data_IF_424053555291
#
_entry.id   IF_424053555291
#
_cell.length_a   1.000
_cell.length_b   1.000
_cell.length_c   1.000
_cell.angle_alpha   90.00
_cell.angle_beta   90.00
_cell.angle_gamma   90.00
#
_symmetry.space_group_name_H-M   'P 1'
#
loop_
_entity.id
_entity.type
_entity.pdbx_description
1 polymer ?
#
# COMPACT_ATOMS: atom_id res chain seq x y z
N UNK A 1 6.27 4.56 -11.48
CA UNK A 1 6.40 3.28 -12.18
C UNK A 1 7.61 2.50 -10.94
N UNK A 2 7.43 1.69 -10.03
CA UNK A 2 8.60 1.17 -9.29
C UNK A 2 9.17 -0.48 -9.86
N UNK A 3 10.18 -0.15 -10.18
CA UNK A 3 11.48 -1.76 -10.43
C UNK A 3 11.96 -2.23 -9.46
N UNK A 4 12.05 -3.30 -9.13
CA UNK A 4 12.77 -4.01 -8.35
C UNK A 4 13.45 -5.45 -9.32
N UNK A 5 14.49 -5.28 -8.53
CA UNK A 5 15.48 -6.83 -9.58
C UNK A 5 16.57 -7.46 -8.78
N UNK A 6 16.35 -8.76 -8.04
CA UNK A 6 17.28 -9.42 -7.80
C UNK A 6 16.93 -9.20 -6.62
N UNK A 7 15.99 -8.67 -5.88
CA UNK A 7 15.85 -8.70 -3.73
C UNK A 7 16.01 -9.63 -3.08
N UNK A 8 16.95 -9.69 -2.37
CA UNK A 8 16.73 -10.57 -1.09
C UNK A 8 16.77 -10.06 -0.02
N UNK A 9 16.38 -11.12 1.18
CA UNK A 9 16.24 -10.24 2.41
C UNK A 9 16.39 -11.26 3.70
N UNK A 10 17.12 -11.20 4.14
CA UNK A 10 17.14 -12.22 5.58
C UNK A 10 17.16 -11.74 6.83
N UNK A 11 16.67 -12.42 7.70
CA UNK A 11 16.85 -12.26 9.25
C UNK A 11 17.45 -13.39 10.29
N UNK A 12 18.58 -13.02 10.93
CA UNK A 12 18.93 -14.19 11.47
C UNK A 12 19.45 -15.13 10.90
N UNK A 13 19.78 -15.59 9.68
CA UNK A 13 20.08 -16.25 9.03
C UNK A 13 19.73 -16.75 8.71
N UNK A 14 18.06 -16.46 8.15
CA UNK A 14 16.75 -17.19 7.83
C UNK A 14 16.52 -16.02 6.60
N UNK A 15 16.51 -16.81 5.16
CA UNK A 15 16.11 -16.12 3.75
C UNK A 15 14.81 -15.79 3.49
N UNK A 16 14.53 -14.47 3.80
CA UNK A 16 12.97 -14.32 3.87
C UNK A 16 12.42 -13.68 2.62
N UNK A 17 12.97 -13.53 1.89
CA UNK A 17 13.11 -12.86 0.48
C UNK A 17 14.30 -13.05 -0.45
N UNK A 18 13.93 -13.96 -1.88
CA UNK A 18 14.51 -15.19 -2.46
C UNK A 18 14.82 -14.36 -3.85
N UNK A 19 15.82 -13.82 -4.40
CA UNK A 19 15.76 -12.70 -5.34
C UNK A 19 14.37 -12.92 -6.31
N UNK A 20 13.73 -11.84 -5.75
CA UNK A 20 12.60 -10.72 -5.86
C UNK A 20 12.75 -10.13 -6.94
N UNK A 21 11.81 -10.30 -8.68
CA UNK A 21 12.13 -9.64 -9.47
C UNK A 21 10.59 -9.22 -9.80
N UNK A 22 9.91 -7.85 -10.29
CA UNK A 22 9.33 -7.46 -10.32
C UNK A 22 9.01 -5.93 -10.82
N UNK A 23 7.91 -5.93 -11.51
CA UNK A 23 7.51 -4.25 -11.57
C UNK A 23 6.18 -3.92 -11.45
N UNK A 24 6.13 -2.64 -11.15
CA UNK A 24 5.01 -2.27 -10.29
C UNK A 24 4.33 -0.79 -11.33
N UNK A 25 3.46 -1.14 -12.03
CA UNK A 25 2.91 -0.50 -13.10
C UNK A 25 1.98 0.93 -12.76
N UNK A 26 2.26 2.24 -13.25
CA UNK A 26 1.59 3.52 -13.03
C UNK A 26 0.33 3.20 -13.61
N UNK A 27 -0.59 3.96 -12.21
CA UNK A 27 -2.41 3.86 -13.17
C UNK A 27 -2.47 2.83 -12.86
N UNK A 28 -1.95 1.58 -11.54
CA UNK A 28 -2.20 0.17 -11.85
C UNK A 28 -2.60 0.16 -10.18
N UNK A 29 -3.50 -0.91 -9.86
CA UNK A 29 -3.60 -1.61 -8.72
C UNK A 29 -2.94 -2.92 -8.71
N UNK A 30 -1.07 -2.77 -8.40
CA UNK A 30 -0.28 -3.92 -8.64
C UNK A 30 -0.55 -4.49 -7.19
N UNK A 31 -1.47 -5.93 -7.30
CA UNK A 31 -1.54 -6.88 -5.74
C UNK A 31 0.14 -7.71 -5.89
N UNK A 32 0.29 -8.17 -4.44
CA UNK A 32 1.32 -8.69 -3.52
C UNK A 32 0.48 -9.51 -3.26
N UNK A 33 0.17 -11.00 -3.72
CA UNK A 33 -0.62 -12.31 -3.03
C UNK A 33 0.09 -13.01 -2.12
N UNK A 34 -0.08 -14.04 -1.34
CA UNK A 34 0.53 -15.45 -0.97
C UNK A 34 -0.11 -15.34 0.57
N UNK A 35 0.01 -16.59 1.10
CA UNK A 35 0.09 -17.09 2.40
C UNK A 35 0.82 -16.07 3.40
N UNK A 36 -0.41 -16.13 4.66
CA UNK A 36 0.77 -15.65 6.17
C UNK A 36 2.31 -16.32 6.35
N UNK A 37 2.74 -15.17 6.24
CA UNK A 37 4.74 -15.17 6.37
C UNK A 37 5.30 -15.62 5.19
N UNK A 38 4.38 -15.91 3.98
CA UNK A 38 5.10 -15.88 2.32
C UNK A 38 6.53 -14.19 2.01
N UNK A 39 6.36 -13.20 2.83
CA UNK A 39 7.41 -12.34 2.47
C UNK A 39 6.72 -10.99 2.50
N UNK A 40 5.35 -10.61 2.14
CA UNK A 40 4.98 -9.85 1.86
C UNK A 40 4.93 -8.23 1.95
N UNK A 41 4.92 -8.42 3.63
CA UNK A 41 5.19 -7.17 4.04
C UNK A 41 6.71 -6.81 4.26
N UNK A 42 7.17 -8.11 4.46
CA UNK A 42 9.04 -7.61 4.86
C UNK A 42 9.20 -6.92 3.19
N UNK A 43 8.80 -7.86 1.71
CA UNK A 43 8.92 -6.67 0.19
C UNK A 43 8.70 -5.64 0.81
N UNK A 44 6.81 -5.27 1.15
CA UNK A 44 6.34 -3.62 1.53
C UNK A 44 7.78 -3.18 1.77
N UNK A 45 8.04 -3.46 3.61
CA UNK A 45 8.73 -2.28 3.93
C UNK A 45 10.31 -1.86 3.13
N UNK A 46 11.01 -3.11 2.47
CA UNK A 46 12.29 -2.90 1.47
C UNK A 46 11.59 -1.53 0.41
N UNK A 47 10.30 -2.08 -0.25
CA UNK A 47 9.89 -1.11 -1.33
C UNK A 47 10.02 0.64 -0.58
N UNK A 48 9.18 1.00 0.50
CA UNK A 48 8.95 2.19 1.21
C UNK A 48 10.18 2.49 2.05
N UNK A 49 11.25 1.78 1.86
CA UNK A 49 12.55 2.47 2.54
C UNK A 49 12.57 1.99 3.86
N UNK A 50 11.83 1.18 4.53
CA UNK A 50 12.11 1.28 6.47
C UNK A 50 12.79 -0.09 6.41
N UNK A 51 12.98 -0.47 5.30
CA UNK A 51 13.90 -1.75 5.41
C UNK A 51 14.68 -1.99 4.17
N UNK A 52 16.43 -1.79 4.36
CA UNK A 52 17.29 -2.20 3.13
C UNK A 52 17.54 -3.51 2.99
N UNK A 53 17.64 -4.37 1.84
CA UNK A 53 17.78 -5.05 1.43
C UNK A 53 19.05 -5.83 1.52
N UNK A 54 19.42 -6.94 1.51
CA UNK A 54 20.65 -7.38 1.59
C UNK A 54 21.25 -7.61 0.44
N UNK A 55 20.62 -7.80 -0.40
CA UNK A 55 21.14 -7.28 -2.29
C UNK A 55 19.88 -7.18 -3.15
N UNK A 56 20.20 -6.82 -4.57
CA UNK A 56 19.61 -6.46 -5.21
C UNK A 56 19.03 -5.02 -5.69
N UNK A 57 18.15 -4.49 -6.05
CA UNK A 57 18.07 -3.21 -6.16
C UNK A 57 15.82 -2.58 -6.15
N UNK A 58 16.25 -1.83 -5.84
CA UNK A 58 15.07 -1.33 -6.03
C UNK A 58 14.64 0.12 -6.55
N UNK A 59 14.33 0.60 -7.44
CA UNK A 59 13.97 1.64 -8.73
C UNK A 59 12.97 2.31 -8.72
N UNK A 60 12.80 3.77 -8.71
CA UNK A 60 11.86 4.77 -8.69
C UNK A 60 11.66 5.48 -9.74
N UNK A 61 11.52 5.31 -10.71
CA UNK A 61 11.16 5.75 -12.26
C UNK A 61 12.63 5.10 -12.62
N UNK A 62 13.72 6.38 -12.33
CA UNK A 62 15.02 6.06 -13.08
C UNK A 62 15.98 5.93 -12.04
N UNK A 63 15.65 6.30 -10.86
CA UNK A 63 16.48 6.50 -9.35
C UNK A 63 16.77 5.10 -8.67
N UNK A 64 17.69 4.64 -8.54
CA UNK A 64 17.80 3.75 -7.47
C UNK A 64 18.03 4.13 -6.02
N UNK A 65 17.11 3.36 -5.31
CA UNK A 65 16.43 3.88 -3.45
C UNK A 65 17.78 3.85 -2.98
N UNK A 66 18.78 2.59 -3.31
CA UNK A 66 19.86 2.45 -2.48
C UNK A 66 21.16 3.42 -2.51
N UNK A 67 21.08 4.08 -3.94
CA UNK A 67 22.09 5.37 -4.38
C UNK A 67 21.10 6.90 -4.08
N UNK A 68 20.49 7.32 -4.22
CA UNK A 68 20.03 8.29 -2.79
C UNK A 68 20.07 8.72 -1.85
N UNK A 69 20.55 9.98 -1.82
CA UNK A 69 20.98 10.78 -0.64
C UNK A 69 20.04 11.33 0.69
N UNK A 70 19.88 11.79 1.49
CA UNK A 70 18.71 11.79 2.71
C UNK A 70 17.95 12.96 2.09
N UNK A 71 18.09 13.67 0.96
CA UNK A 71 17.17 14.71 0.47
C UNK A 71 15.96 14.25 -0.55
N UNK A 72 17.23 13.20 -1.58
CA UNK A 72 16.29 12.27 -2.10
C UNK A 72 15.54 11.60 -1.33
N UNK A 73 15.95 10.98 -0.99
CA UNK A 73 15.20 9.67 0.18
C UNK A 73 14.08 10.73 0.91
N UNK A 74 14.09 12.08 1.16
CA UNK A 74 12.74 12.52 1.70
C UNK A 74 12.32 12.96 0.81
N UNK A 75 12.50 13.76 -0.43
CA UNK A 75 11.42 13.60 -1.20
C UNK A 75 10.62 12.42 -1.50
N UNK A 76 11.50 11.51 -1.96
CA UNK A 76 10.40 9.90 -1.98
C UNK A 76 9.47 9.85 -1.26
N UNK A 77 9.88 9.85 0.32
CA UNK A 77 8.84 9.83 1.20
C UNK A 77 7.51 11.04 1.23
N UNK A 78 7.79 12.13 1.04
CA UNK A 78 6.27 13.09 0.61
C UNK A 78 6.00 12.32 -0.57
N UNK A 79 6.12 11.52 -1.87
CA UNK A 79 5.65 10.93 -2.84
C UNK A 79 5.07 9.31 -2.29
N UNK A 80 4.90 8.73 -1.17
CA UNK A 80 4.80 7.74 -0.53
C UNK A 80 3.57 8.05 0.33
N UNK A 81 2.42 7.47 0.29
CA UNK A 81 0.95 7.20 0.92
C UNK A 81 1.21 5.94 1.57
N UNK A 82 0.87 5.34 2.31
CA UNK A 82 0.66 4.22 3.14
C UNK A 82 -0.43 4.09 4.08
N UNK A 83 -1.13 2.89 3.44
CA UNK A 83 -2.14 2.10 4.92
C UNK A 83 -1.81 1.40 4.98
N UNK A 84 -1.22 1.15 6.53
CA UNK A 84 -1.14 0.04 7.30
C UNK A 84 -2.34 -0.68 7.78
N UNK A 85 -1.71 -1.97 8.11
CA UNK A 85 -2.89 -2.60 8.42
C UNK A 85 -4.04 -2.76 9.44
N UNK A 86 -3.77 -2.02 10.48
CA UNK A 86 -4.42 -1.35 11.59
C UNK A 86 -4.65 -0.20 11.55
N UNK A 87 -4.65 0.27 10.08
CA UNK A 87 -4.80 1.92 10.20
C UNK A 87 -3.58 3.55 10.76
N UNK A 88 -3.15 2.85 11.21
CA UNK A 88 -2.19 3.57 12.49
C UNK A 88 -2.57 5.10 12.49
N UNK A 89 -3.58 5.45 12.77
CA UNK A 89 -4.47 6.61 13.50
C UNK A 89 -3.75 6.44 14.86
N UNK A 90 -3.00 8.13 15.00
CA UNK A 90 -3.06 8.14 16.36
C UNK A 90 -4.36 8.52 17.35
N UNK A 91 -4.29 7.95 18.47
CA UNK A 91 -5.86 8.01 18.92
C UNK A 91 -5.90 8.89 19.54
N UNK A 92 -4.40 10.20 20.26
CA UNK A 92 -4.69 10.91 20.47
C UNK A 92 -4.70 12.02 19.67
N UNK A 93 -5.00 12.22 18.14
CA UNK A 93 -5.36 13.18 17.38
C UNK A 93 -7.01 12.79 16.88
N UNK A 94 -7.44 13.79 16.81
CA UNK A 94 -8.74 14.19 15.70
C UNK A 94 -8.59 13.63 14.70
N UNK A 95 -9.87 13.12 13.80
CA UNK A 95 -9.92 12.54 12.35
C UNK A 95 -9.03 13.98 11.53
N UNK A 96 -9.30 15.14 11.93
CA UNK A 96 -8.78 16.14 10.56
C UNK A 96 -7.25 16.39 10.96
N UNK A 97 -6.68 16.08 12.66
CA UNK A 97 -5.29 16.42 13.00
C UNK A 97 -5.04 14.80 12.17
N UNK A 98 -5.20 13.58 12.25
CA UNK A 98 -4.84 12.24 11.83
C UNK A 98 -3.97 12.50 9.91
N UNK A 99 -4.99 13.42 9.37
CA UNK A 99 -5.32 13.67 7.82
C UNK A 99 -3.91 14.74 8.18
N UNK A 100 -4.31 15.79 8.64
CA UNK A 100 -3.14 17.42 8.50
C UNK A 100 -1.66 16.79 8.72
N UNK A 101 -1.61 15.27 9.96
CA UNK A 101 -0.06 15.54 10.34
C UNK A 101 1.02 15.27 9.28
N UNK A 102 1.19 14.70 8.19
CA UNK A 102 2.14 14.42 6.89
C UNK A 102 2.26 15.65 6.59
N UNK A 103 1.26 16.42 6.64
CA UNK A 103 1.40 18.30 5.63
C UNK A 103 2.37 18.93 7.01
N UNK A 104 2.42 18.65 8.70
CA UNK A 104 3.36 18.92 9.12
C UNK A 104 4.64 19.47 9.15
N UNK A 105 4.72 17.79 8.43
CA UNK A 105 6.45 17.65 8.46
C UNK A 105 6.60 17.90 7.19
N UNK A 106 5.96 18.24 6.29
CA UNK A 106 6.55 17.79 4.39
C UNK A 106 6.19 19.04 3.72
N UNK A 107 5.67 20.02 4.41
CA UNK A 107 5.24 21.49 3.64
C UNK A 107 4.75 22.18 4.94
N UNK A 108 5.60 23.83 4.04
CA UNK A 108 5.07 24.58 4.95
C UNK A 108 3.81 25.44 4.74
N UNK A 109 2.68 24.84 4.17
CA UNK A 109 1.36 24.80 4.15
C UNK A 109 1.32 25.72 5.58
N UNK A 110 0.12 26.74 5.62
CA UNK A 110 -0.05 27.09 6.91
C UNK A 110 -1.32 26.52 7.44
N UNK A 111 -1.90 26.50 8.84
CA UNK A 111 -2.62 25.77 9.73
C UNK A 111 -4.00 26.02 8.76
N UNK A 112 -4.44 26.66 8.22
CA UNK A 112 -5.24 26.94 7.08
C UNK A 112 -5.58 26.10 5.74
N UNK A 113 -4.63 26.28 5.04
CA UNK A 113 -4.40 25.40 3.59
C UNK A 113 -4.08 24.14 4.24
N UNK A 114 -3.46 23.96 5.70
CA UNK A 114 -3.46 22.24 5.97
C UNK A 114 -5.12 21.40 6.06
N UNK A 115 -5.83 22.55 6.75
CA UNK A 115 -6.93 22.02 7.00
C UNK A 115 -8.34 21.79 5.77
N UNK A 116 -7.98 22.67 4.59
CA UNK A 116 -8.71 22.52 3.76
C UNK A 116 -8.21 21.34 3.05
N UNK A 117 -6.86 21.25 2.67
CA UNK A 117 -6.45 20.07 2.36
C UNK A 117 -6.70 18.60 3.11
N UNK A 118 -6.59 18.77 4.01
CA UNK A 118 -7.52 17.30 4.85
C UNK A 118 -8.91 17.21 4.98
N UNK A 119 -9.92 18.12 4.79
CA UNK A 119 -11.27 18.32 4.59
C UNK A 119 -11.30 18.07 2.96
N UNK A 120 -11.12 17.91 2.18
CA UNK A 120 -10.47 17.60 0.97
C UNK A 120 -10.74 15.69 0.73
N UNK A 121 -9.36 15.89 1.78
CA UNK A 121 -8.89 14.29 1.06
C UNK A 121 -9.91 13.65 1.84
N UNK A 122 -11.03 13.93 3.24
CA UNK A 122 -11.85 13.38 3.95
C UNK A 122 -13.00 13.10 3.12
N UNK A 123 -13.51 14.41 2.35
CA UNK A 123 -14.37 14.52 1.11
C UNK A 123 -14.28 13.37 0.18
N UNK A 124 -13.20 12.61 -0.31
CA UNK A 124 -12.56 11.94 -1.51
C UNK A 124 -12.70 10.46 -0.66
N UNK A 125 -12.67 10.06 0.77
CA UNK A 125 -13.01 8.96 1.49
C UNK A 125 -14.68 9.15 1.69
N UNK A 126 -15.32 9.91 1.23
CA UNK A 126 -16.31 9.84 2.07
C UNK A 126 -16.94 9.66 3.52
N UNK A 127 -15.97 10.45 4.15
CA UNK A 127 -15.75 11.15 5.15
C UNK A 127 -16.31 12.41 5.60
N UNK A 128 -17.34 12.92 6.12
CA UNK A 128 -17.86 13.71 6.21
C UNK A 128 -18.35 13.97 7.45
N UNK A 129 -18.47 14.87 8.42
CA UNK A 129 -18.81 15.41 9.59
C UNK A 129 -18.31 14.99 10.90
N UNK A 130 -17.07 14.32 10.68
CA UNK A 130 -16.50 13.80 11.67
C UNK A 130 -14.74 14.18 12.33
N UNK A 131 -14.95 15.39 11.87
CA UNK A 131 -13.47 16.20 11.74
C UNK A 131 -12.93 16.28 13.45
N UNK A 132 -13.83 16.13 14.40
CA UNK A 132 -13.69 16.69 15.89
C UNK A 132 -13.33 15.15 16.72
N UNK A 133 -13.89 13.91 15.59
CA UNK A 133 -14.19 12.44 16.56
C UNK A 133 -12.48 12.07 16.60
N UNK A 134 -12.74 11.43 17.91
CA UNK A 134 -11.36 10.51 17.66
C UNK A 134 -11.47 9.27 17.18
N UNK A 135 -10.10 8.45 16.65
CA UNK A 135 -10.20 6.79 16.13
C UNK A 135 -11.22 6.13 17.10
N UNK A 136 -11.21 6.39 18.23
CA UNK A 136 -11.87 5.33 18.99
C UNK A 136 -13.43 5.08 19.21
N UNK A 137 -13.96 6.82 18.99
CA UNK A 137 -15.52 6.51 18.36
C UNK A 137 -16.31 6.28 16.94
N UNK A 138 -15.03 5.49 16.09
CA UNK A 138 -15.43 5.53 15.09
C UNK A 138 -15.28 3.98 14.41
N UNK A 139 -16.32 3.24 13.24
CA UNK A 139 -16.06 2.01 13.15
C UNK A 139 -14.38 1.72 12.50
N UNK A 140 -14.24 0.53 12.11
CA UNK A 140 -13.33 0.18 11.50
C UNK A 140 -13.17 0.45 10.10
N UNK A 141 -14.17 -0.08 8.94
CA UNK A 141 -14.42 1.06 8.05
C UNK A 141 -14.18 2.05 7.64
N UNK A 142 -14.40 3.31 9.04
CA UNK A 142 -14.39 4.58 9.18
C UNK A 142 -12.84 4.77 9.19
N UNK A 143 -11.74 4.35 10.01
CA UNK A 143 -10.60 4.15 10.07
C UNK A 143 -10.03 4.51 8.78
N UNK A 144 -10.12 3.33 8.68
CA UNK A 144 -10.01 2.67 7.24
C UNK A 144 -9.39 3.75 5.87
N UNK A 145 -10.54 4.35 5.86
CA UNK A 145 -11.24 5.41 5.41
C UNK A 145 -10.27 6.37 5.81
N UNK A 146 -10.27 7.14 6.83
CA UNK A 146 -9.18 7.99 7.86
C UNK A 146 -7.47 7.81 6.94
N UNK A 147 -7.46 6.53 7.33
CA UNK A 147 -5.80 5.60 7.04
C UNK A 147 -5.40 6.59 5.35
N UNK A 148 -6.56 5.96 4.69
CA UNK A 148 -6.45 6.56 2.79
C UNK A 148 -6.64 7.71 3.09
N UNK A 149 -7.10 8.66 3.63
CA UNK A 149 -7.34 10.12 3.48
C UNK A 149 -5.88 10.96 3.65
N UNK A 150 -5.60 10.02 4.80
CA UNK A 150 -4.11 10.62 5.37
C UNK A 150 -2.96 10.13 4.75
N UNK A 151 -2.83 8.98 4.05
CA UNK A 151 -1.53 8.66 2.94
C UNK A 151 -2.15 9.50 1.45
N UNK A 152 -3.18 9.89 1.40
CA UNK A 152 -3.36 10.58 -0.10
C UNK A 152 -2.98 12.24 0.31
N UNK A 153 -3.06 12.77 1.12
CA UNK A 153 -2.41 14.18 1.69
C UNK A 153 -1.74 14.82 1.09
N UNK A 154 -0.70 14.65 0.66
CA UNK A 154 0.70 15.04 0.13
C UNK A 154 0.44 14.88 -1.51
N UNK A 155 -0.90 14.28 -1.89
CA UNK A 155 -1.16 13.84 -3.54
C UNK A 155 0.45 13.20 -3.98
N UNK A 156 0.29 11.44 -3.54
CA UNK A 156 1.50 10.80 -3.56
C UNK A 156 1.81 10.22 -4.81
N UNK A 157 2.80 10.06 -5.80
CA UNK A 157 2.83 9.19 -6.69
C UNK A 157 2.71 7.19 -6.47
N UNK A 158 3.19 7.26 -5.16
CA UNK A 158 2.84 5.95 -4.97
C UNK A 158 2.09 5.74 -3.44
N UNK A 159 1.18 4.62 -4.10
CA UNK A 159 0.44 4.27 -2.76
C UNK A 159 0.21 2.96 -2.45
N UNK A 160 1.17 2.44 -0.79
CA UNK A 160 1.19 1.64 -0.55
C UNK A 160 0.01 0.84 0.65
N UNK A 161 -0.83 -0.34 0.49
CA UNK A 161 -1.50 -0.89 1.41
C UNK A 161 -1.37 -2.18 2.08
N UNK A 162 -1.34 -2.26 3.06
CA UNK A 162 -0.75 -3.80 3.66
C UNK A 162 -2.35 -3.91 4.36
N UNK A 163 -2.48 -5.40 3.59
CA UNK A 163 -4.08 -6.13 4.08
C UNK A 163 -4.89 -5.04 4.46
N UNK A 164 -5.44 -4.15 3.72
CA UNK A 164 -6.54 -2.78 3.69
C UNK A 164 -7.64 -3.66 4.15
N UNK A 165 -7.94 -4.55 3.89
CA UNK A 165 -9.59 -5.24 4.22
C UNK A 165 -9.44 -5.89 5.96
N UNK A 166 -8.49 -6.45 6.15
CA UNK A 166 -7.96 -6.52 7.67
C UNK A 166 -9.08 -6.43 8.60
N UNK A 167 -9.97 -7.15 9.31
CA UNK A 167 -11.09 -7.15 10.20
C UNK A 167 -12.24 -6.32 9.72
N UNK A 168 -12.75 -6.11 8.16
CA UNK A 168 -13.59 -5.72 7.69
C UNK A 168 -14.52 -6.87 7.68
N UNK A 169 -16.20 -6.56 7.56
CA UNK A 169 -16.87 -7.51 6.85
C UNK A 169 -16.89 -7.25 5.53
N UNK A 170 -17.42 -8.28 4.40
CA UNK A 170 -17.31 -8.49 3.03
C UNK A 170 -18.00 -6.89 2.43
N UNK A 171 -18.58 -6.65 2.89
CA UNK A 171 -19.28 -5.65 1.61
C UNK A 171 -18.79 -4.06 2.10
N UNK A 172 -18.26 -3.55 3.64
CA UNK A 172 -16.83 -2.82 3.85
C UNK A 172 -15.67 -3.38 2.89
N UNK A 173 -14.93 -4.31 2.89
CA UNK A 173 -14.16 -4.67 2.15
C UNK A 173 -14.20 -4.44 0.79
N UNK A 174 -15.05 -4.66 -0.18
CA UNK A 174 -15.56 -3.85 -1.62
C UNK A 174 -15.55 -2.70 -1.83
N UNK A 175 -15.75 -1.48 -0.84
CA UNK A 175 -16.01 -0.87 -0.57
C UNK A 175 -14.68 0.13 -0.57
N UNK A 176 -13.57 -0.19 0.29
CA UNK A 176 -12.50 -0.03 0.76
C UNK A 176 -11.71 -0.35 -0.64
N UNK A 177 -11.61 -1.51 -1.43
CA UNK A 177 -11.31 -1.74 -2.20
C UNK A 177 -11.16 -0.92 -3.53
N UNK A 178 -12.85 -0.68 -3.73
CA UNK A 178 -12.98 0.05 -4.86
C UNK A 178 -12.66 1.52 -5.01
N UNK A 179 -12.59 2.20 -3.51
CA UNK A 179 -11.91 3.52 -3.05
C UNK A 179 -10.14 3.77 -3.84
N UNK A 180 -9.83 2.31 -3.14
CA UNK A 180 -8.26 2.66 -3.37
C UNK A 180 -8.27 2.19 -4.96
N UNK A 181 -8.78 1.51 -5.58
CA UNK A 181 -8.64 1.64 -7.47
C UNK A 181 -9.40 2.81 -7.65
N UNK A 182 -10.33 3.75 -7.49
CA UNK A 182 -10.91 4.28 -8.58
C UNK A 182 -9.74 5.89 -7.71
N UNK A 183 -9.08 6.11 -6.40
CA UNK A 183 -8.29 7.31 -6.13
C UNK A 183 -7.00 7.14 -6.95
N UNK A 184 -6.48 5.11 -7.15
CA UNK A 184 -5.31 5.08 -7.94
C UNK A 184 -5.24 5.52 -9.55
N UNK A 185 -6.52 5.47 -10.29
CA UNK A 185 -6.56 5.88 -11.37
C UNK A 185 -6.91 7.50 -11.36
N UNK A 186 -7.77 8.23 -10.64
CA UNK A 186 -7.67 9.62 -10.31
C UNK A 186 -6.30 10.25 -10.60
N UNK A 187 -5.64 9.87 -9.79
CA UNK A 187 -4.18 10.20 -9.17
C UNK A 187 -2.94 9.46 -10.13
N UNK A 188 -3.24 9.13 -10.66
CA UNK A 188 -2.34 8.23 -11.24
C UNK A 188 -1.25 7.45 -10.80
N UNK A 189 -1.68 6.89 -9.57
CA UNK A 189 -0.45 6.62 -8.83
C UNK A 189 -0.16 5.21 -9.16
N UNK A 190 1.00 4.70 -8.77
CA UNK A 190 1.16 3.22 -8.56
C UNK A 190 0.87 2.66 -7.79
N UNK A 191 0.12 2.26 -7.44
CA UNK A 191 -0.42 1.36 -6.05
C UNK A 191 -0.14 -0.01 -6.05
N UNK A 192 0.62 -0.27 -4.60
CA UNK A 192 1.23 -1.56 -3.77
C UNK A 192 0.00 -2.13 -3.05
N UNK A 193 -0.97 -3.20 -3.49
CA UNK A 193 -1.59 -3.68 -2.41
C UNK A 193 -1.11 -5.08 -1.55
N UNK A 194 -0.95 -5.62 -0.52
CA UNK A 194 -0.46 -6.98 -0.12
C UNK A 194 -2.19 -7.06 0.34
N UNK A 195 -1.73 -8.81 0.01
CA UNK A 195 -3.34 -9.23 0.37
C UNK A 195 -3.25 -10.74 0.28
N UNK A 196 -4.27 -11.55 0.85
CA UNK A 196 -4.58 -12.87 0.82
C UNK A 196 -5.96 -12.85 0.29
N UNK A 197 -6.66 -11.87 0.27
CA UNK A 197 -8.20 -11.85 -0.33
C UNK A 197 -8.21 -11.87 -1.75
N UNK A 198 -8.89 -12.94 -2.10
CA UNK A 198 -9.50 -13.10 -3.82
C UNK A 198 -10.24 -12.60 -3.87
N UNK A 199 -11.41 -11.86 -3.34
CA UNK A 199 -12.20 -10.83 -3.67
C UNK A 199 -11.57 -9.79 -4.36
N UNK A 200 -10.60 -9.40 -3.44
CA UNK A 200 -9.69 -7.92 -3.24
C UNK A 200 -8.88 -8.04 -4.38
N UNK A 201 -8.56 -9.41 -4.76
CA UNK A 201 -7.27 -9.26 -6.03
C UNK A 201 -8.28 -9.01 -7.23
N UNK A 202 -9.43 -10.28 -7.79
CA UNK A 202 -10.60 -10.21 -8.46
C UNK A 202 -11.43 -8.88 -8.73
N UNK A 203 -11.87 -8.03 -7.12
CA UNK A 203 -12.12 -7.17 -7.83
C UNK A 203 -11.27 -5.60 -8.53
N UNK A 204 -9.78 -5.27 -7.91
CA UNK A 204 -9.21 -4.26 -8.29
C UNK A 204 -8.22 -4.57 -8.78
N UNK A 205 -7.26 -5.90 -8.65
CA UNK A 205 -6.21 -6.38 -9.34
C UNK A 205 -5.69 -6.20 -10.69
N UNK A 206 -5.00 -5.18 -11.14
CA UNK A 206 -5.13 -5.04 -12.71
C UNK A 206 -3.21 -6.08 -13.05
N UNK A 207 -2.65 -5.97 -11.69
CA UNK A 207 -1.32 -6.64 -12.14
C UNK A 207 -0.99 -7.26 -10.86
N UNK A 208 -0.68 -9.05 -10.44
CA UNK A 208 -0.41 -10.09 -9.67
C UNK A 208 0.69 -10.28 -9.02
N UNK A 209 1.19 -10.43 -8.10
CA UNK A 209 2.21 -11.21 -7.94
C UNK A 209 2.04 -12.33 -7.09
N UNK A 210 2.90 -13.66 -7.05
CA UNK A 210 2.28 -14.57 -6.26
C UNK A 210 3.72 -14.88 -5.64
N UNK A 211 3.64 -14.30 -4.23
CA UNK A 211 4.78 -14.93 -3.64
C UNK A 211 4.89 -15.92 -2.40
N UNK A 212 5.20 -17.09 -2.72
CA UNK A 212 5.62 -18.40 -1.95
C UNK A 212 6.83 -18.67 -1.52
N UNK A 213 7.17 -19.21 0.12
CA UNK A 213 8.58 -19.63 0.51
C UNK A 213 9.66 -18.27 0.21
N UNK A 214 9.19 -16.89 0.01
CA UNK A 214 9.67 -15.84 -0.08
C UNK A 214 10.23 -15.73 -1.61
N UNK A 215 10.19 -16.62 -2.63
CA UNK A 215 9.88 -16.13 -4.11
C UNK A 215 8.79 -15.59 -4.88
N UNK A 216 9.25 -14.88 -5.86
CA UNK A 216 8.38 -14.34 -7.03
C UNK A 216 7.87 -15.69 -7.97
N UNK A 217 7.15 -16.37 -7.36
CA UNK A 217 6.51 -18.05 -7.78
C UNK A 217 5.99 -17.70 -9.43
N UNK A 218 5.16 -16.27 -9.60
CA UNK A 218 3.76 -15.95 -10.59
C UNK A 218 3.91 -14.60 -10.52
N UNK A 219 3.62 -14.35 -11.71
CA UNK A 219 3.02 -13.13 -12.19
C UNK A 219 1.99 -12.86 -13.49
N UNK A 220 1.45 -12.11 -13.63
CA UNK A 220 0.01 -11.85 -14.48
C UNK A 220 -0.99 -10.77 -14.07
N UNK A 221 -2.47 -11.50 -14.40
CA UNK A 221 -3.50 -10.45 -14.11
C UNK A 221 -4.86 -11.09 -13.37
N UNK A 222 -5.57 -10.94 -13.57
CA UNK A 222 -6.51 -11.35 -12.94
C UNK A 222 -7.99 -12.10 -13.78
N UNK A 223 -7.38 -12.35 -15.27
CA UNK A 223 -7.43 -12.94 -15.89
C UNK A 223 -6.80 -14.47 -16.10
N UNK A 224 -5.77 -14.42 -15.97
CA UNK A 224 -5.09 -15.47 -15.64
C UNK A 224 -4.49 -16.13 -14.23
N UNK A 225 -4.84 -15.92 -13.37
CA UNK A 225 -5.06 -15.83 -12.02
C UNK A 225 -5.57 -17.06 -11.57
N UNK A 226 -7.26 -17.14 -12.55
CA UNK A 226 -8.19 -18.21 -12.68
C UNK A 226 -8.07 -19.46 -13.23
N UNK A 227 -7.22 -19.57 -13.73
CA UNK A 227 -6.50 -20.53 -14.53
C UNK A 227 -4.57 -20.95 -14.65
N UNK A 228 -3.95 -20.59 -13.44
CA UNK A 228 -2.16 -21.00 -13.26
C UNK A 228 -2.16 -22.41 -14.03
N UNK A 229 -0.66 -21.61 -14.28
CA UNK A 229 0.15 -23.03 -14.78
C UNK A 229 1.30 -23.33 -13.74
N UNK A 230 1.13 -22.47 -12.48
CA UNK A 230 1.96 -23.15 -10.89
C UNK A 230 1.02 -23.79 -9.93
N UNK A 231 1.02 -25.01 -9.77
CA UNK A 231 0.30 -25.64 -8.61
C UNK A 231 0.16 -25.26 -7.36
N UNK A 232 1.19 -24.46 -6.70
CA UNK A 232 1.12 -23.56 -5.55
C UNK A 232 0.14 -22.34 -5.52
N UNK A 233 0.03 -21.93 -6.59
CA UNK A 233 -0.86 -20.68 -6.84
C UNK A 233 -2.21 -21.31 -7.13
N UNK A 234 -2.76 -22.68 -7.73
CA UNK A 234 -3.75 -23.37 -7.75
C UNK A 234 -4.38 -23.67 -6.50
N UNK A 235 -3.24 -24.47 -5.45
CA UNK A 235 -3.65 -24.46 -4.24
C UNK A 235 -4.23 -23.40 -3.29
N UNK A 236 -3.30 -21.96 -3.67
CA UNK A 236 -3.71 -20.88 -2.99
C UNK A 236 -5.16 -20.30 -3.60
N UNK A 237 -5.56 -20.46 -4.50
CA UNK A 237 -6.70 -19.96 -5.27
C UNK A 237 -7.61 -20.30 -4.25
N UNK A 238 -7.73 -21.83 -4.32
CA UNK A 238 -8.86 -22.94 -4.50
C UNK A 238 -8.81 -22.93 -2.74
N UNK A 239 -8.13 -22.57 -1.72
CA UNK A 239 -8.25 -22.38 -0.09
C UNK A 239 -8.37 -21.08 -0.25
N UNK A 240 -8.99 -20.18 -1.10
CA UNK A 240 -9.62 -18.43 -0.65
C UNK A 240 -10.74 -18.17 -1.32
#
# INVERSE_FOLDING_TARGET
MIKVENLSKSFDGVQVLKDISVTYEQGKCNMIIGASGSGKTVLLKNLIGLMEPDSGEIIYGDRSLSRMDENQKRQLRQNIGILFQGSALFDFATVIENVMFPMEFFTDWSPAQRRERAQYCLEKVNVIGSDGKYPNELSGGMQKRIGIARAIALNPKFLFCDEPNSGLDPYTSILIDRLISDLTKEFNMTTVVNTHDMNSILEIGDRIGFIHQGRMLWQGDKKTILQPDCTELKDFVCAN
#
